data_IF_840554637811
#
_entry.id   IF_840554637811
#
_cell.length_a   1.000
_cell.length_b   1.000
_cell.length_c   1.000
_cell.angle_alpha   90.00
_cell.angle_beta   90.00
_cell.angle_gamma   90.00
#
_symmetry.space_group_name_H-M   'P 1'
#
loop_
_entity.id
_entity.type
_entity.pdbx_description
1 polymer ?
#
# COMPACT_ATOMS: atom_id res chain seq x y z
N UNK A 1 13.64 12.72 -8.65
CA UNK A 1 12.70 11.48 -8.40
C UNK A 1 12.90 10.43 -9.64
N UNK A 2 13.51 9.36 -9.17
CA UNK A 2 13.39 8.53 -10.38
C UNK A 2 11.73 7.28 -9.87
N UNK A 3 11.25 6.98 -10.86
CA UNK A 3 9.86 6.27 -10.57
C UNK A 3 9.28 5.17 -11.36
N UNK A 4 8.88 4.12 -11.46
CA UNK A 4 8.17 3.22 -12.01
C UNK A 4 7.02 2.63 -11.86
N UNK A 5 6.58 2.66 -12.88
CA UNK A 5 5.06 2.05 -13.01
C UNK A 5 5.41 0.09 -12.58
N UNK A 6 4.18 0.07 -11.61
CA UNK A 6 4.62 -1.51 -11.17
C UNK A 6 3.02 -2.16 -11.98
N UNK A 7 2.88 -3.30 -12.21
CA UNK A 7 2.24 -4.36 -12.86
C UNK A 7 1.11 -4.48 -12.08
N UNK A 8 -0.24 -4.34 -12.13
CA UNK A 8 -0.99 -4.41 -10.63
C UNK A 8 -2.55 -4.96 -11.44
N UNK A 9 -3.13 -5.31 -10.73
CA UNK A 9 -4.39 -6.05 -11.33
C UNK A 9 -5.60 -4.84 -11.47
N UNK A 10 -6.12 -5.20 -12.69
CA UNK A 10 -7.20 -4.22 -13.25
C UNK A 10 -7.92 -3.66 -12.47
N UNK A 11 -8.31 -2.41 -12.75
CA UNK A 11 -8.69 -1.28 -12.03
C UNK A 11 -7.93 -0.88 -11.13
N UNK A 12 -6.60 -1.03 -10.44
CA UNK A 12 -5.52 -0.54 -9.78
C UNK A 12 -4.53 0.19 -11.01
N UNK A 13 -3.76 1.10 -10.40
CA UNK A 13 -2.87 1.91 -10.95
C UNK A 13 -1.42 1.95 -9.66
N UNK A 14 -0.54 1.64 -9.94
CA UNK A 14 0.45 1.67 -8.75
C UNK A 14 1.76 2.27 -9.20
N UNK A 15 2.58 3.05 -8.82
CA UNK A 15 3.41 3.83 -8.77
C UNK A 15 4.68 3.50 -7.96
N UNK A 16 5.87 3.04 -8.00
CA UNK A 16 7.38 2.99 -6.74
C UNK A 16 7.94 4.20 -7.27
N UNK A 17 8.45 5.20 -6.60
CA UNK A 17 9.34 5.91 -5.97
C UNK A 17 10.64 6.56 -5.57
N UNK A 18 11.58 7.03 -5.65
CA UNK A 18 12.37 6.89 -4.66
C UNK A 18 13.37 8.42 -5.03
N UNK A 19 13.46 9.26 -3.71
CA UNK A 19 14.55 9.87 -3.98
C UNK A 19 14.98 10.40 -2.95
N UNK A 20 16.45 10.71 -2.45
CA UNK A 20 16.88 10.61 -0.90
C UNK A 20 16.47 12.12 -0.77
N UNK A 21 16.67 13.17 -1.60
CA UNK A 21 16.73 14.74 -1.46
C UNK A 21 15.00 15.22 -1.34
N UNK A 22 14.00 14.23 -1.39
CA UNK A 22 12.78 14.51 -1.27
C UNK A 22 12.03 13.61 0.17
N UNK A 23 10.98 14.71 0.28
CA UNK A 23 10.47 14.44 1.66
C UNK A 23 9.54 13.69 1.42
N UNK A 24 9.13 12.73 2.02
CA UNK A 24 8.02 11.38 2.40
C UNK A 24 7.21 12.11 1.46
N UNK A 25 6.49 13.14 2.05
CA UNK A 25 5.13 13.59 1.52
C UNK A 25 5.06 14.28 0.47
N UNK A 26 6.61 14.88 -0.20
CA UNK A 26 6.58 15.39 -1.74
C UNK A 26 6.16 14.22 -3.00
N UNK A 27 7.16 13.10 -1.97
CA UNK A 27 7.57 11.92 -3.06
C UNK A 27 5.76 11.34 -3.51
N UNK A 28 4.83 11.35 -1.83
CA UNK A 28 3.61 10.79 -2.05
C UNK A 28 2.87 11.81 -3.35
N UNK A 29 2.97 12.84 -3.17
CA UNK A 29 2.08 14.13 -3.76
C UNK A 29 2.26 13.54 -5.36
N UNK A 30 3.86 13.75 -5.64
CA UNK A 30 4.30 13.75 -7.23
C UNK A 30 3.72 12.88 -7.87
N UNK A 31 4.11 11.21 -6.99
CA UNK A 31 3.55 10.24 -7.42
C UNK A 31 1.93 10.02 -7.78
N UNK A 32 1.47 10.70 -6.86
CA UNK A 32 -0.17 10.16 -6.67
C UNK A 32 -0.71 11.11 -8.24
N UNK A 33 -0.26 12.46 -7.94
CA UNK A 33 -0.50 13.40 -9.47
C UNK A 33 0.17 12.00 -10.39
N UNK A 34 0.77 12.13 -10.69
CA UNK A 34 1.35 11.29 -11.91
C UNK A 34 0.29 10.08 -12.19
N UNK A 35 -0.21 9.18 -11.42
CA UNK A 35 -1.29 8.31 -11.84
C UNK A 35 -2.48 9.02 -11.90
N UNK A 36 -3.03 9.62 -11.08
CA UNK A 36 -4.01 10.45 -11.12
C UNK A 36 -4.22 10.84 -12.95
N UNK A 37 -3.53 11.82 -12.78
CA UNK A 37 -3.36 12.69 -14.03
C UNK A 37 -3.31 11.36 -15.53
N UNK A 38 -2.61 10.43 -15.51
CA UNK A 38 -2.48 9.89 -16.72
C UNK A 38 -3.57 8.54 -16.47
N UNK A 39 -4.69 8.70 -15.17
CA UNK A 39 -6.01 7.79 -14.89
C UNK A 39 -6.79 8.53 -15.50
N UNK A 40 -6.92 9.70 -15.48
CA UNK A 40 -8.25 10.84 -16.44
C UNK A 40 -7.70 11.61 -17.53
N UNK A 41 -6.29 10.95 -18.17
CA UNK A 41 -5.80 11.80 -19.21
C UNK A 41 -5.32 12.74 -19.10
N UNK A 42 -5.50 13.78 -17.90
CA UNK A 42 -5.11 15.42 -18.26
C UNK A 42 -3.45 15.46 -18.15
N UNK A 43 -3.50 16.33 -17.92
CA UNK A 43 -2.01 17.19 -17.41
C UNK A 43 -1.58 17.40 -16.57
N UNK A 44 -0.35 16.79 -15.96
CA UNK A 44 0.20 17.03 -14.47
C UNK A 44 -0.20 18.45 -13.91
N UNK A 45 -0.54 19.78 -14.46
CA UNK A 45 -1.07 21.09 -13.66
C UNK A 45 -2.14 21.12 -13.92
N UNK A 46 -2.76 20.43 -14.27
CA UNK A 46 -4.49 20.24 -13.89
C UNK A 46 -5.02 19.35 -12.96
N UNK A 47 -4.29 18.62 -12.39
CA UNK A 47 -4.11 17.77 -11.07
C UNK A 47 -3.42 18.45 -10.00
N UNK A 48 -4.43 19.05 -8.50
CA UNK A 48 -4.18 19.20 -7.67
C UNK A 48 -4.08 17.56 -6.47
N UNK A 49 -3.07 17.45 -5.98
CA UNK A 49 -2.94 16.76 -4.66
C UNK A 49 -2.63 17.16 -3.49
N UNK A 50 -3.76 17.21 -2.47
CA UNK A 50 -4.04 17.43 -1.66
C UNK A 50 -4.43 16.56 -0.28
N UNK A 51 -4.23 16.71 0.97
CA UNK A 51 -4.42 16.26 1.84
C UNK A 51 -5.33 16.53 3.09
N UNK A 52 -6.30 15.58 3.29
CA UNK A 52 -7.73 15.92 4.10
C UNK A 52 -7.44 16.49 5.36
N UNK A 53 -7.98 17.55 5.69
CA UNK A 53 -8.13 18.17 7.08
C UNK A 53 -8.39 17.15 7.81
N UNK A 54 -7.44 16.82 9.00
CA UNK A 54 -7.67 16.12 10.64
C UNK A 54 -8.93 16.47 10.74
N UNK A 55 -9.87 15.25 11.05
CA UNK A 55 -11.63 15.82 11.36
C UNK A 55 -11.55 15.99 12.70
N UNK A 56 -10.51 14.78 13.43
CA UNK A 56 -10.21 14.53 15.33
C UNK A 56 -8.62 14.33 15.19
N UNK A 57 -8.38 14.18 16.78
CA UNK A 57 -7.65 13.85 16.76
C UNK A 57 -7.14 12.49 16.70
N UNK A 58 -6.28 12.10 16.26
CA UNK A 58 -5.99 10.33 15.74
C UNK A 58 -6.61 10.00 14.21
N UNK A 59 -7.07 10.89 13.55
CA UNK A 59 -7.53 10.54 12.57
C UNK A 59 -6.71 10.51 11.91
N UNK A 60 -6.41 9.42 10.86
CA UNK A 60 -5.77 9.23 9.51
C UNK A 60 -6.01 9.76 8.38
N UNK A 61 -5.44 11.00 8.29
CA UNK A 61 -6.10 11.89 6.82
C UNK A 61 -5.22 11.54 5.83
N UNK A 62 -6.10 11.00 4.30
CA UNK A 62 -5.50 10.41 3.37
C UNK A 62 -5.33 11.42 2.32
N UNK A 63 -4.76 11.12 1.02
CA UNK A 63 -4.95 12.05 0.15
C UNK A 63 -6.12 12.16 -0.87
N UNK A 64 -6.00 13.30 -1.62
CA UNK A 64 -7.50 12.78 -2.19
C UNK A 64 -6.75 14.07 -3.63
N UNK A 65 -7.20 13.93 -4.98
CA UNK A 65 -7.11 14.77 -5.77
C UNK A 65 -8.31 15.63 -6.08
N UNK A 66 -7.85 17.08 -6.93
CA UNK A 66 -9.00 17.29 -7.54
C UNK A 66 -8.22 18.20 -8.74
N UNK A 67 -9.76 17.79 -9.89
CA UNK A 67 -9.14 18.63 -11.11
C UNK A 67 -10.47 19.52 -11.15
N UNK A 68 -9.97 21.10 -11.78
CA UNK A 68 -10.48 22.12 -12.25
C UNK A 68 -11.37 22.45 -10.71
N UNK A 69 -11.16 22.18 -9.57
CA UNK A 69 -11.62 22.29 -7.78
C UNK A 69 -12.39 21.44 -7.55
N UNK A 70 -13.06 20.36 -8.56
CA UNK A 70 -13.75 19.08 -8.21
C UNK A 70 -12.94 18.15 -7.65
N UNK A 71 -13.24 17.57 -6.67
CA UNK A 71 -12.74 16.25 -5.97
C UNK A 71 -12.89 15.34 -7.04
N UNK A 72 -11.73 14.50 -7.58
CA UNK A 72 -11.97 13.55 -8.10
C UNK A 72 -12.26 11.99 -7.18
N UNK A 73 -13.46 11.10 -8.18
CA UNK A 73 -13.66 9.86 -6.98
C UNK A 73 -12.34 8.70 -7.30
N UNK A 74 -11.67 9.04 -6.89
CA UNK A 74 -10.51 8.03 -6.70
C UNK A 74 -10.04 7.81 -5.23
N UNK A 75 -9.95 6.83 -4.81
CA UNK A 75 -8.78 6.76 -3.90
C UNK A 75 -7.47 6.29 -4.11
N UNK A 76 -6.58 7.25 -3.29
CA UNK A 76 -4.88 7.20 -3.00
C UNK A 76 -4.96 6.34 -2.11
N UNK A 77 -4.04 5.19 -1.99
CA UNK A 77 -3.08 4.98 -1.08
C UNK A 77 -1.35 4.93 -1.18
N UNK A 78 -1.20 5.05 0.12
CA UNK A 78 0.47 4.98 -0.37
C UNK A 78 1.12 4.09 1.20
N UNK A 79 2.02 3.67 0.50
CA UNK A 79 2.64 2.81 2.01
C UNK A 79 4.43 3.84 1.11
N UNK A 80 5.22 4.03 2.53
CA UNK A 80 6.58 4.87 2.41
C UNK A 80 7.62 3.96 3.56
N UNK A 81 8.94 3.86 3.05
CA UNK A 81 10.07 2.92 3.76
C UNK A 81 11.55 3.61 3.50
N UNK A 82 11.58 4.62 4.37
CA UNK A 82 12.69 5.15 4.28
C UNK A 82 12.75 5.79 3.26
N UNK A 83 13.79 5.59 1.87
CA UNK A 83 14.06 6.86 0.68
C UNK A 83 12.60 6.27 -0.29
N UNK A 84 12.35 5.21 -0.06
CA UNK A 84 11.42 4.44 -1.18
C UNK A 84 9.92 4.94 -0.53
N UNK A 85 8.69 5.06 -2.03
CA UNK A 85 7.42 5.58 -1.37
C UNK A 85 6.72 4.86 -2.94
N UNK A 86 5.38 3.60 -2.68
CA UNK A 86 4.48 3.37 -3.52
C UNK A 86 3.46 3.72 -3.15
N UNK A 87 2.98 4.67 -4.37
CA UNK A 87 1.27 5.17 -4.66
C UNK A 87 0.37 3.87 -5.09
N UNK A 88 -0.50 3.85 -4.81
CA UNK A 88 -1.50 3.08 -5.68
C UNK A 88 -2.84 4.09 -5.80
N UNK A 89 -3.62 4.26 -6.79
CA UNK A 89 -4.81 4.80 -7.41
C UNK A 89 -5.91 3.63 -7.74
N UNK A 90 -7.11 3.61 -7.23
CA UNK A 90 -8.52 3.29 -7.97
C UNK A 90 -9.88 3.67 -7.66
N UNK A 91 -10.39 2.70 -7.66
CA UNK A 91 -11.84 3.36 -7.64
C UNK A 91 -12.51 3.39 -6.22
N UNK A 92 -12.90 4.14 -5.63
CA UNK A 92 -13.06 4.53 -3.75
C UNK A 92 -13.79 3.45 -3.35
N UNK A 93 -15.02 2.39 -4.23
CA UNK A 93 -15.55 1.22 -3.31
C UNK A 93 -14.37 0.26 -3.33
N UNK A 94 -12.94 0.05 -3.89
CA UNK A 94 -12.27 -0.89 -3.90
C UNK A 94 -11.42 -0.73 -2.86
N UNK A 95 -11.59 -1.83 -1.49
CA UNK A 95 -10.72 -1.98 -0.55
C UNK A 95 -9.18 -2.29 -0.72
N UNK A 96 -8.40 -1.23 -0.49
CA UNK A 96 -6.99 -1.48 -0.73
C UNK A 96 -5.94 -0.88 0.38
N UNK A 97 -4.72 -2.15 0.61
CA UNK A 97 -4.01 -1.70 1.60
C UNK A 97 -2.63 -2.24 0.37
N UNK A 98 -1.72 -1.30 1.26
CA UNK A 98 0.00 -1.89 0.07
C UNK A 98 0.69 -1.75 1.80
N UNK A 99 1.91 -2.63 1.61
CA UNK A 99 2.63 -2.89 2.38
C UNK A 99 4.10 -2.37 1.63
N UNK A 100 5.30 -1.69 2.04
CA UNK A 100 6.35 -1.56 1.23
C UNK A 100 7.72 -1.83 2.25
N UNK A 101 8.74 -2.90 1.77
CA UNK A 101 9.61 -3.31 2.80
C UNK A 101 11.20 -3.20 1.74
N UNK A 102 12.34 -3.07 2.71
CA UNK A 102 13.77 -3.51 1.92
C UNK A 102 13.79 -4.74 1.99
N UNK A 103 14.62 -5.51 0.97
CA UNK A 103 14.77 -6.54 0.79
C UNK A 103 15.67 -7.31 1.70
N UNK A 104 16.64 -6.27 2.13
CA UNK A 104 17.58 -6.66 3.20
C UNK A 104 17.07 -5.56 4.71
N UNK A 105 16.23 -6.42 5.53
CA UNK A 105 15.41 -6.19 6.77
C UNK A 105 16.87 -5.71 7.51
N UNK A 106 16.48 -4.73 8.34
CA UNK A 106 17.23 -4.62 9.45
C UNK A 106 17.47 -5.43 10.51
N UNK A 107 18.23 -6.03 11.74
CA UNK A 107 17.57 -6.91 13.46
C UNK A 107 16.85 -6.50 13.47
N UNK A 108 16.45 -5.27 13.82
CA UNK A 108 14.89 -4.92 14.54
C UNK A 108 13.55 -5.27 13.63
N UNK A 109 13.44 -4.84 12.65
CA UNK A 109 12.59 -5.41 11.85
C UNK A 109 12.40 -6.76 11.93
N UNK A 110 13.87 -7.84 11.76
CA UNK A 110 13.61 -9.58 11.71
C UNK A 110 12.88 -9.78 12.75
N UNK A 111 13.50 -9.09 14.07
CA UNK A 111 12.50 -9.37 15.19
C UNK A 111 11.21 -9.59 15.51
N UNK A 112 11.14 -8.50 14.96
CA UNK A 112 9.36 -7.89 14.94
C UNK A 112 8.94 -9.06 13.86
N UNK A 113 8.96 -9.60 13.19
CA UNK A 113 8.67 -10.61 12.11
C UNK A 113 8.42 -11.50 12.58
N UNK A 114 9.59 -12.24 13.64
CA UNK A 114 10.01 -13.51 13.71
C UNK A 114 9.16 -13.56 15.07
N UNK A 115 8.86 -12.16 16.16
CA UNK A 115 7.84 -12.29 16.97
C UNK A 115 6.47 -12.68 16.31
N UNK A 116 5.68 -12.84 15.20
CA UNK A 116 4.42 -12.98 14.80
C UNK A 116 4.83 -14.03 13.26
N UNK A 117 5.79 -14.23 13.25
CA UNK A 117 5.73 -15.58 12.06
C UNK A 117 5.99 -16.93 12.30
N UNK A 118 5.86 -16.82 13.70
CA UNK A 118 5.65 -18.35 14.45
C UNK A 118 5.76 -19.89 13.32
N UNK A 119 4.95 -19.51 12.53
CA UNK A 119 4.37 -20.85 11.73
C UNK A 119 5.62 -21.03 10.68
N UNK A 120 7.28 -20.42 10.64
CA UNK A 120 7.72 -20.19 9.44
C UNK A 120 8.99 -20.65 9.92
N UNK A 121 10.06 -21.15 9.14
CA UNK A 121 11.46 -21.24 9.41
C UNK A 121 12.05 -19.98 9.38
N UNK A 122 12.29 -19.29 11.17
CA UNK A 122 12.68 -18.17 11.11
C UNK A 122 14.34 -17.61 10.92
N UNK A 123 14.74 -18.91 9.98
CA UNK A 123 15.78 -18.61 9.25
C UNK A 123 16.24 -17.89 8.00
N UNK A 124 14.59 -17.93 7.09
CA UNK A 124 14.74 -18.10 5.62
C UNK A 124 13.70 -16.86 5.78
N UNK A 125 14.52 -15.21 5.84
CA UNK A 125 13.93 -13.94 5.59
C UNK A 125 13.09 -13.55 4.69
N UNK A 126 13.63 -14.39 3.10
CA UNK A 126 12.36 -14.11 2.45
C UNK A 126 11.24 -14.53 2.08
N UNK A 127 11.26 -16.17 2.80
CA UNK A 127 9.54 -16.45 4.00
C UNK A 127 8.87 -15.60 4.99
N UNK A 128 10.26 -15.12 5.54
CA UNK A 128 9.36 -14.15 6.57
C UNK A 128 9.11 -12.86 6.54
N UNK A 129 9.48 -11.83 4.83
CA UNK A 129 9.32 -11.05 4.24
C UNK A 129 8.19 -10.77 3.65
N UNK A 130 8.04 -12.46 2.80
CA UNK A 130 6.46 -12.60 2.04
C UNK A 130 5.80 -12.78 2.94
N UNK A 131 5.34 -13.20 3.91
CA UNK A 131 4.00 -13.11 5.03
C UNK A 131 4.02 -11.85 5.55
N UNK A 132 5.07 -11.41 5.96
CA UNK A 132 5.00 -10.11 6.39
C UNK A 132 3.80 -9.00 6.06
N UNK A 133 5.02 -8.17 5.14
CA UNK A 133 4.43 -8.17 3.83
C UNK A 133 2.63 -7.92 3.46
N UNK A 134 2.47 -9.77 3.01
CA UNK A 134 1.10 -9.98 2.78
C UNK A 134 0.15 -9.49 4.62
N UNK A 135 0.82 -9.94 5.33
CA UNK A 135 -0.24 -9.77 6.87
C UNK A 135 -0.60 -7.93 6.72
N UNK A 136 0.73 -7.13 6.58
CA UNK A 136 0.73 -5.85 7.07
C UNK A 136 -0.11 -5.11 6.09
N UNK A 137 -0.13 -5.48 4.53
CA UNK A 137 -0.98 -5.25 3.41
C UNK A 137 -2.62 -5.27 3.61
N UNK A 138 -2.67 -6.53 4.41
CA UNK A 138 -4.27 -6.89 4.45
C UNK A 138 -4.90 -6.09 5.55
N UNK A 139 -4.06 -5.38 6.47
CA UNK A 139 -4.21 -4.92 8.05
C UNK A 139 -4.76 -3.40 7.35
N UNK A 140 -3.92 -2.82 6.23
CA UNK A 140 -3.92 -1.62 5.68
C UNK A 140 -5.15 -2.10 4.82
N UNK A 141 -5.47 -2.67 4.09
CA UNK A 141 -6.69 -2.67 3.43
C UNK A 141 -8.17 -2.87 4.21
N UNK A 142 -8.08 -3.63 5.44
CA UNK A 142 -9.56 -3.60 6.52
C UNK A 142 -9.47 -2.18 6.79
N UNK A 143 -8.61 -1.05 7.00
CA UNK A 143 -8.91 0.09 7.41
C UNK A 143 -9.15 0.40 8.72
N UNK A 144 -9.07 -0.49 9.25
CA UNK A 144 -9.05 -0.85 11.26
C UNK A 144 -7.19 -0.31 11.66
N UNK A 145 -6.81 -0.14 10.95
CA UNK A 145 -5.05 0.52 11.43
C UNK A 145 -4.69 -0.34 12.64
N UNK A 146 -4.00 -0.14 13.52
CA UNK A 146 -3.06 -0.56 14.19
C UNK A 146 -4.40 -1.54 15.55
N UNK A 147 -5.40 -1.30 15.21
CA UNK A 147 -6.97 -2.10 16.21
C UNK A 147 -6.68 -3.53 16.00
N UNK A 148 -6.12 -3.90 14.45
CA UNK A 148 -6.15 -5.25 14.45
C UNK A 148 -4.69 -6.10 14.45
N UNK A 149 -4.24 -6.75 15.67
CA UNK A 149 -2.94 -7.25 15.37
C UNK A 149 -2.51 -8.44 14.30
N UNK A 150 -1.46 -7.74 13.88
CA UNK A 150 -0.87 -9.08 12.81
C UNK A 150 -1.28 -10.29 13.26
N UNK A 151 -1.36 -11.11 14.45
CA UNK A 151 -1.69 -12.52 14.62
C UNK A 151 -3.22 -13.08 13.96
N UNK A 152 -4.32 -12.13 14.03
CA UNK A 152 -5.24 -12.01 13.59
C UNK A 152 -5.62 -11.78 12.12
N UNK A 153 -4.73 -11.52 11.23
CA UNK A 153 -4.66 -11.98 10.02
C UNK A 153 -4.68 -13.31 9.40
N UNK A 154 -5.07 -13.94 8.34
CA UNK A 154 -5.10 -15.56 8.30
C UNK A 154 -4.46 -15.20 6.26
N UNK A 155 -3.67 -15.92 5.99
CA UNK A 155 -3.20 -16.05 5.02
C UNK A 155 -3.81 -17.19 4.20
N UNK A 156 -4.17 -17.65 3.02
CA UNK A 156 -4.25 -18.81 2.15
C UNK A 156 -2.72 -19.58 2.18
N UNK A 157 -2.65 -20.54 1.83
CA UNK A 157 -0.95 -21.32 1.60
C UNK A 157 0.00 -21.12 0.44
N UNK A 158 -1.08 -20.42 -0.70
CA UNK A 158 -0.37 -19.73 -2.04
C UNK A 158 0.40 -18.61 -1.63
N UNK A 159 -0.34 -17.98 -0.22
CA UNK A 159 0.06 -16.47 0.32
C UNK A 159 -0.83 -15.44 -0.78
N UNK A 160 -1.49 -16.03 -1.97
CA UNK A 160 -2.69 -15.01 -2.68
C UNK A 160 -3.95 -14.42 -2.28
N UNK A 161 -4.14 -15.05 -1.20
CA UNK A 161 -5.29 -14.69 -0.42
C UNK A 161 -5.38 -14.15 1.06
N UNK A 162 -5.80 -13.35 1.47
CA UNK A 162 -5.77 -12.85 3.13
C UNK A 162 -7.01 -12.75 3.55
N UNK A 163 -7.56 -12.40 5.10
CA UNK A 163 -8.60 -12.42 5.47
C UNK A 163 -8.18 -12.37 7.01
N UNK A 164 -9.42 -11.09 7.68
CA UNK A 164 -9.93 -11.03 8.72
C UNK A 164 -10.48 -11.92 9.61
N UNK A 165 -10.58 -13.25 10.54
CA UNK A 165 -11.64 -13.97 10.67
C UNK A 165 -12.80 -13.56 11.51
N UNK A 166 -13.04 -12.73 11.76
CA UNK A 166 -14.00 -11.30 12.41
C UNK A 166 -15.00 -10.77 11.06
N UNK A 167 -14.54 -10.92 9.79
CA UNK A 167 -15.12 -10.18 8.93
C UNK A 167 -15.47 -10.89 7.75
N UNK A 168 -16.57 -10.77 7.20
CA UNK A 168 -17.03 -11.77 5.76
C UNK A 168 -16.09 -11.40 4.34
N UNK A 169 -14.71 -10.45 4.63
CA UNK A 169 -14.31 -9.99 3.12
C UNK A 169 -12.78 -10.62 3.49
N UNK A 170 -12.40 -10.55 1.64
CA UNK A 170 -11.35 -11.47 1.53
C UNK A 170 -10.61 -10.53 0.66
N UNK A 171 -9.08 -10.69 0.49
CA UNK A 171 -8.36 -9.82 0.36
C UNK A 171 -7.79 -10.69 -0.83
N UNK A 172 -7.86 -10.40 -2.21
CA UNK A 172 -6.78 -11.08 -3.08
C UNK A 172 -5.33 -10.23 -2.98
N UNK A 173 -4.24 -10.71 -2.96
CA UNK A 173 -2.75 -10.45 -2.71
C UNK A 173 -2.16 -10.21 -4.65
N UNK A 174 -1.69 -9.41 -4.58
CA UNK A 174 -0.14 -9.10 -5.64
C UNK A 174 0.97 -8.93 -5.15
N UNK A 175 1.60 -9.52 -5.44
CA UNK A 175 3.16 -9.02 -5.71
C UNK A 175 3.65 -8.33 -6.61
N UNK A 176 4.21 -6.73 -5.87
CA UNK A 176 4.52 -5.82 -6.85
C UNK A 176 5.84 -5.26 -7.02
N UNK A 177 7.16 -6.21 -6.16
CA UNK A 177 8.15 -5.87 -5.77
C UNK A 177 9.11 -5.61 -7.26
N UNK A 178 10.02 -4.81 -6.80
CA UNK A 178 10.93 -4.12 -7.87
C UNK A 178 12.19 -3.82 -7.66
N UNK A 179 13.23 -3.76 -7.95
CA UNK A 179 14.51 -3.33 -7.74
C UNK A 179 14.71 -3.00 -6.30
N UNK A 180 14.51 -4.20 -5.71
CA UNK A 180 15.20 -4.58 -4.45
C UNK A 180 14.01 -4.17 -3.42
N UNK A 181 12.62 -3.59 -3.50
CA UNK A 181 11.43 -3.26 -3.03
C UNK A 181 10.62 -4.64 -2.53
N UNK A 182 10.08 -5.07 -1.62
CA UNK A 182 9.47 -5.69 -1.24
C UNK A 182 8.11 -5.23 -1.01
N UNK A 183 6.48 -5.24 -1.90
CA UNK A 183 5.74 -4.78 -2.37
C UNK A 183 4.70 -5.60 -2.22
N UNK A 184 3.46 -5.61 -1.61
CA UNK A 184 2.38 -6.43 -1.64
C UNK A 184 1.21 -5.25 -1.51
N UNK A 185 0.57 -5.31 -2.42
CA UNK A 185 -1.14 -5.12 -2.68
C UNK A 185 -2.07 -5.85 -2.70
N UNK A 186 -2.56 -5.53 -1.15
CA UNK A 186 -3.97 -6.22 -1.19
C UNK A 186 -5.28 -5.24 -1.19
N UNK A 187 -5.83 -6.05 -2.13
CA UNK A 187 -7.17 -5.43 -3.00
C UNK A 187 -8.57 -6.17 -2.25
N UNK A 188 -9.69 -6.18 -2.27
CA UNK A 188 -11.14 -6.61 -2.20
C UNK A 188 -11.37 -7.04 -3.79
N UNK A 189 -11.82 -7.90 -3.98
CA UNK A 189 -12.28 -8.05 -5.38
C UNK A 189 -13.73 -7.54 -5.12
N UNK A 190 -14.22 -6.58 -6.21
CA UNK A 190 -15.16 -5.90 -6.80
C UNK A 190 -16.29 -6.92 -6.34
N UNK A 191 -17.94 -6.35 -6.12
CA UNK A 191 -18.90 -6.94 -5.56
C UNK A 191 -19.11 -7.79 -7.12
N UNK A 192 -19.28 -9.18 -7.63
CA UNK A 192 -19.88 -9.87 -8.54
C UNK A 192 -20.87 -9.36 -8.40
#
# INVERSE_FOLDING_TARGET
MQSVLLETPDGIAAKLGWDPKMSEHDRKRVLARELVAAHLKRELKEVRVERESPAQFGFHTELFAEVDGEEVPLKIKNASFRGATVVAVADPAVPLGIDLRDAHPDEALLREMRRHSHLFDESNVDTLLAHWTRVQAVREADGRGARVKPDHVRLDAPLTKGWIPDRRVYYQLADLSREGWIITLAYGAEPR
#
